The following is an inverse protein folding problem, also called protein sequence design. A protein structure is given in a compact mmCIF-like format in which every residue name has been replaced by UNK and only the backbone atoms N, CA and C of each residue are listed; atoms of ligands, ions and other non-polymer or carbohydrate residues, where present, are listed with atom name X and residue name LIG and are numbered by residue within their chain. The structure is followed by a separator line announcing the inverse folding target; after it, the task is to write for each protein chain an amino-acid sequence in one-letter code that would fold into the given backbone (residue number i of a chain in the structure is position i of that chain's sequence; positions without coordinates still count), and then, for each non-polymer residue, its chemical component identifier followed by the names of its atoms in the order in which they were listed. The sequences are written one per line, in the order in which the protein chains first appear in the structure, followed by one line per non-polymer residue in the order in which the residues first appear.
data_IF_715486574171
#
_entry.id   IF_715486574171
#
_cell.length_a   1.000
_cell.length_b   1.000
_cell.length_c   1.000
_cell.angle_alpha   90.00
_cell.angle_beta   90.00
_cell.angle_gamma   90.00
#
_symmetry.space_group_name_H-M   'P 1'
#
loop_
_entity.id
_entity.type
_entity.pdbx_description
1 polymer ?
#
# COMPACT_ATOMS: atom_id res chain seq x y z
N UNK A 1 -7.81 -47.35 23.71
CA UNK A 1 -9.07 -46.51 23.20
C UNK A 1 -9.28 -45.05 23.44
N UNK A 2 -8.23 -45.20 24.11
CA UNK A 2 -8.69 -43.25 24.51
C UNK A 2 -8.10 -42.22 23.79
N UNK A 3 -7.35 -42.33 22.86
CA UNK A 3 -7.01 -41.21 21.45
C UNK A 3 -7.78 -40.94 20.23
N UNK A 4 -8.82 -42.14 20.26
CA UNK A 4 -9.57 -41.91 18.73
C UNK A 4 -11.09 -41.03 19.57
N UNK A 5 -11.15 -41.11 20.72
CA UNK A 5 -12.58 -40.33 20.97
C UNK A 5 -12.35 -39.03 21.06
N UNK A 6 -11.13 -38.84 22.00
CA UNK A 6 -10.50 -37.43 22.10
C UNK A 6 -10.27 -36.21 21.04
N UNK A 7 -10.17 -37.04 19.88
CA UNK A 7 -9.29 -36.45 18.62
C UNK A 7 -11.31 -36.09 18.11
N UNK A 8 -12.27 -37.07 18.08
CA UNK A 8 -13.26 -36.96 17.80
C UNK A 8 -14.14 -35.88 18.54
N UNK A 9 -13.84 -35.96 19.29
CA UNK A 9 -14.87 -34.85 20.78
C UNK A 9 -13.97 -33.38 20.56
N UNK A 10 -13.03 -32.89 20.17
CA UNK A 10 -12.04 -31.79 19.82
C UNK A 10 -12.60 -31.54 18.34
N UNK A 11 -12.52 -32.45 17.25
CA UNK A 11 -13.29 -32.11 15.96
C UNK A 11 -14.49 -31.67 16.10
N UNK A 12 -15.16 -32.22 16.80
CA UNK A 12 -16.85 -31.99 16.88
C UNK A 12 -17.03 -30.73 17.45
N UNK A 13 -15.85 -30.29 18.57
CA UNK A 13 -16.29 -28.71 19.47
C UNK A 13 -15.83 -27.75 18.43
N UNK A 14 -14.80 -27.52 17.83
CA UNK A 14 -14.09 -26.77 16.95
C UNK A 14 -14.95 -26.58 15.79
N UNK A 15 -15.76 -27.72 15.07
CA UNK A 15 -16.57 -27.57 14.26
C UNK A 15 -17.97 -26.69 14.70
N UNK A 16 -18.35 -26.86 15.77
CA UNK A 16 -19.63 -25.82 16.08
C UNK A 16 -19.04 -24.67 16.92
N UNK A 17 -18.14 -24.40 16.96
CA UNK A 17 -17.56 -23.19 17.16
C UNK A 17 -17.46 -22.35 15.94
N UNK A 18 -17.23 -23.08 15.07
CA UNK A 18 -16.80 -22.09 13.98
C UNK A 18 -18.23 -21.98 12.96
N UNK A 19 -19.12 -22.94 13.33
CA UNK A 19 -20.48 -22.98 12.84
C UNK A 19 -21.22 -22.04 13.91
N UNK A 20 -21.34 -21.91 15.00
CA UNK A 20 -21.67 -20.87 16.03
C UNK A 20 -21.47 -19.36 16.11
N UNK A 21 -19.76 -19.07 15.50
CA UNK A 21 -18.97 -17.94 15.67
C UNK A 21 -18.98 -17.57 14.11
N UNK A 22 -18.69 -18.05 13.05
CA UNK A 22 -18.61 -17.98 11.99
C UNK A 22 -18.85 -16.54 10.99
N UNK A 23 -20.35 -16.99 11.21
CA UNK A 23 -21.21 -15.69 10.38
C UNK A 23 -21.12 -14.42 11.18
N UNK A 24 -21.19 -14.49 12.54
CA UNK A 24 -20.77 -13.01 13.02
C UNK A 24 -19.26 -12.85 12.92
N UNK A 25 -18.27 -13.79 13.03
CA UNK A 25 -17.01 -12.88 12.39
C UNK A 25 -16.76 -12.73 10.98
N UNK A 26 -17.56 -13.32 10.21
CA UNK A 26 -17.85 -12.82 8.48
C UNK A 26 -18.49 -11.37 8.51
N UNK A 27 -19.49 -11.04 9.47
CA UNK A 27 -19.93 -9.77 9.23
C UNK A 27 -19.19 -8.66 9.49
N UNK A 28 -18.38 -9.22 10.85
CA UNK A 28 -17.64 -8.25 11.53
C UNK A 28 -16.66 -7.58 10.33
N UNK A 29 -16.17 -9.16 9.38
CA UNK A 29 -15.07 -8.50 8.89
C UNK A 29 -15.61 -7.96 7.65
N UNK A 30 -16.77 -8.41 6.76
CA UNK A 30 -17.30 -7.58 5.76
C UNK A 30 -17.57 -6.18 6.39
N UNK A 31 -18.57 -5.64 7.27
CA UNK A 31 -18.55 -4.79 7.55
C UNK A 31 -17.23 -3.53 8.11
N UNK A 32 -16.34 -3.87 8.78
CA UNK A 32 -15.40 -2.83 9.00
C UNK A 32 -13.69 -3.75 8.41
N UNK A 33 -13.65 -5.21 8.79
CA UNK A 33 -12.22 -5.69 8.55
C UNK A 33 -11.98 -5.57 6.91
N UNK A 34 -12.57 -5.44 6.09
CA UNK A 34 -12.19 -5.35 4.53
C UNK A 34 -11.60 -3.38 4.63
N UNK A 35 -12.80 -2.71 4.64
CA UNK A 35 -12.19 -1.69 4.67
C UNK A 35 -11.12 -0.89 5.66
N UNK A 36 -10.45 -1.44 6.93
CA UNK A 36 -9.27 -1.40 7.36
C UNK A 36 -8.32 -1.58 6.18
N UNK A 37 -8.27 -3.13 6.26
CA UNK A 37 -7.52 -4.20 5.52
C UNK A 37 -7.08 -3.63 4.06
N UNK A 38 -8.16 -2.96 3.50
CA UNK A 38 -7.94 -1.57 1.63
C UNK A 38 -6.62 -0.66 2.33
N UNK A 39 -7.16 -0.21 3.09
CA UNK A 39 -6.50 1.09 4.18
C UNK A 39 -5.30 1.12 4.25
N UNK A 40 -5.10 -0.14 5.07
CA UNK A 40 -3.65 -0.86 5.23
C UNK A 40 -3.07 -1.53 4.07
N UNK A 41 -3.31 -2.12 2.85
CA UNK A 41 -3.13 -1.71 2.58
C UNK A 41 -2.26 -1.10 1.06
N UNK A 42 -3.63 -0.14 1.34
CA UNK A 42 -2.85 1.47 0.14
C UNK A 42 -1.98 2.08 0.64
N UNK A 43 -1.78 2.30 2.56
CA UNK A 43 -0.67 2.73 2.92
C UNK A 43 0.55 2.03 2.93
N UNK A 44 0.54 0.78 2.93
CA UNK A 44 1.61 -0.24 2.59
C UNK A 44 2.28 -0.02 1.08
N UNK A 45 1.49 0.03 0.35
CA UNK A 45 2.08 0.17 -1.58
C UNK A 45 2.32 1.80 -1.65
N UNK A 46 2.04 2.60 -0.82
CA UNK A 46 2.52 4.12 -0.53
C UNK A 46 3.79 3.77 -0.16
N UNK A 47 4.44 3.31 1.00
CA UNK A 47 5.78 3.13 1.52
C UNK A 47 6.56 3.31 0.36
N UNK A 48 6.28 1.82 0.10
CA UNK A 48 7.12 0.74 -1.09
C UNK A 48 7.29 1.56 -2.02
N UNK A 49 6.28 2.31 -2.53
CA UNK A 49 6.56 3.22 -3.71
C UNK A 49 7.07 4.65 -3.38
N UNK A 50 7.11 5.10 -2.58
CA UNK A 50 8.27 6.07 -1.90
C UNK A 50 9.60 5.89 -1.74
N UNK A 51 9.59 4.32 -1.34
CA UNK A 51 11.05 3.67 -0.72
C UNK A 51 11.31 3.85 -2.14
N UNK A 52 11.03 3.19 -3.38
CA UNK A 52 11.64 2.87 -4.51
C UNK A 52 11.87 4.08 -5.26
N UNK A 53 11.15 4.86 -5.44
CA UNK A 53 11.09 6.67 -5.82
C UNK A 53 12.86 7.01 -5.02
N UNK A 54 12.58 7.00 -4.19
CA UNK A 54 13.89 7.58 -3.38
C UNK A 54 15.56 6.82 -4.07
N UNK A 55 15.07 5.50 -3.42
CA UNK A 55 16.24 4.73 -4.45
C UNK A 55 16.05 5.26 -6.15
N UNK A 56 15.20 5.59 -6.38
CA UNK A 56 16.16 5.63 -8.28
C UNK A 56 16.67 7.31 -8.52
N UNK A 57 15.72 8.17 -7.67
CA UNK A 57 16.45 9.50 -6.75
C UNK A 57 17.88 9.33 -6.53
N UNK A 58 18.51 8.54 -5.77
CA UNK A 58 19.43 8.66 -5.08
C UNK A 58 20.42 8.37 -6.37
N UNK A 59 20.14 7.58 -7.33
CA UNK A 59 20.68 7.16 -8.95
C UNK A 59 21.32 7.90 -9.77
N UNK A 60 20.36 9.61 -9.37
CA UNK A 60 20.43 10.32 -10.88
C UNK A 60 21.32 12.01 -10.09
N UNK A 61 21.68 12.07 -11.19
CA UNK A 61 22.12 14.22 -10.56
C UNK A 61 20.89 14.69 -9.83
N UNK A 62 21.14 15.61 -8.71
CA UNK A 62 20.54 16.62 -8.39
C UNK A 62 18.68 15.85 -8.44
N UNK A 63 19.07 14.51 -7.69
CA UNK A 63 17.39 13.60 -7.61
C UNK A 63 16.78 14.10 -6.27
N UNK A 64 15.56 14.10 -6.92
CA UNK A 64 14.57 14.38 -5.46
C UNK A 64 13.29 14.13 -5.98
N UNK A 65 11.89 14.10 -5.24
CA UNK A 65 10.36 13.11 -5.74
C UNK A 65 10.03 14.40 -5.29
N UNK A 66 8.19 14.45 -5.95
CA UNK A 66 7.08 14.95 -5.67
C UNK A 66 5.96 14.24 -5.27
N UNK A 67 5.47 14.36 -4.13
CA UNK A 67 4.29 13.18 -4.17
C UNK A 67 3.01 14.14 -4.93
N UNK A 68 2.34 13.64 -5.39
CA UNK A 68 1.17 13.90 -5.96
C UNK A 68 0.04 12.78 -5.99
N UNK A 69 -1.19 13.24 -5.89
CA UNK A 69 -2.51 12.36 -5.98
C UNK A 69 -3.59 12.68 -6.55
N UNK A 70 -3.15 12.87 -8.20
CA UNK A 70 -4.20 12.96 -9.18
C UNK A 70 -5.58 12.54 -8.99
N UNK A 71 -5.66 11.27 -9.08
CA UNK A 71 -6.49 10.61 -9.04
C UNK A 71 -6.71 9.60 -7.32
N UNK A 72 -6.96 10.13 -6.65
CA UNK A 72 -6.70 9.92 -5.24
C UNK A 72 -6.16 8.27 -5.01
N UNK A 73 -5.16 7.90 -5.83
CA UNK A 73 -3.89 7.33 -5.54
C UNK A 73 -3.01 8.33 -5.22
N UNK A 74 -1.75 7.73 -4.07
CA UNK A 74 -0.23 8.54 -4.42
C UNK A 74 0.67 7.71 -4.98
N UNK A 75 0.90 8.95 -6.01
CA UNK A 75 2.08 8.57 -6.93
C UNK A 75 3.30 9.61 -6.42
N UNK A 76 4.62 9.21 -6.70
CA UNK A 76 6.01 9.83 -6.46
C UNK A 76 6.70 9.86 -7.77
N UNK A 77 6.71 10.75 -8.05
CA UNK A 77 7.39 11.55 -9.27
C UNK A 77 8.65 11.27 -8.79
N UNK A 78 9.73 11.20 -9.43
CA UNK A 78 11.38 10.87 -9.54
C UNK A 78 11.58 12.65 -10.25
N UNK A 79 12.57 13.40 -10.31
CA UNK A 79 13.54 14.42 -10.85
C UNK A 79 14.18 14.04 -10.71
N UNK A 80 15.05 14.37 -11.57
CA UNK A 80 16.75 14.91 -12.28
C UNK A 80 16.73 16.41 -12.14
N UNK A 81 16.95 17.14 -11.12
CA UNK A 81 16.98 18.59 -11.72
C UNK A 81 15.48 19.06 -11.77
N UNK A 82 15.24 19.58 -12.77
CA UNK A 82 14.21 20.03 -12.78
C UNK A 82 12.88 19.00 -14.20
N UNK A 83 13.84 18.13 -14.08
CA UNK A 83 13.31 17.43 -15.69
C UNK A 83 12.38 15.94 -14.70
N UNK A 84 11.28 15.60 -14.63
CA UNK A 84 10.90 14.60 -14.32
C UNK A 84 11.17 13.66 -15.16
N UNK A 85 11.05 12.20 -15.01
CA UNK A 85 12.26 10.89 -15.43
C UNK A 85 11.33 9.46 -15.18
N UNK A 86 10.73 9.49 -13.97
CA UNK A 86 9.54 8.18 -13.49
C UNK A 86 8.63 8.74 -12.53
N UNK A 87 7.51 7.34 -12.46
CA UNK A 87 6.59 7.25 -11.72
C UNK A 87 6.60 6.25 -10.43
N UNK A 88 6.19 6.61 -9.53
CA UNK A 88 6.00 4.97 -8.68
C UNK A 88 4.76 5.41 -8.00
N UNK A 89 3.99 4.35 -7.87
CA UNK A 89 3.66 3.48 -9.18
C UNK A 89 3.88 3.53 -10.51
N UNK A 90 4.29 3.10 -11.29
CA UNK A 90 4.11 3.87 -12.69
C UNK A 90 2.43 3.79 -12.98
N UNK A 91 2.76 5.14 -13.26
CA UNK A 91 1.35 5.83 -14.28
C UNK A 91 1.56 6.15 -15.40
N UNK A 92 0.62 5.57 -16.25
CA UNK A 92 0.37 6.11 -17.57
C UNK A 92 0.35 7.46 -17.94
N UNK A 93 -0.38 8.49 -16.90
CA UNK A 93 -0.19 9.97 -17.32
C UNK A 93 0.40 10.59 -17.79
N UNK A 94 0.63 11.39 -18.74
CA UNK A 94 1.51 12.03 -19.17
C UNK A 94 2.01 13.06 -17.82
N UNK A 95 3.34 13.37 -18.29
CA UNK A 95 4.00 14.51 -16.74
C UNK A 95 2.78 16.05 -16.29
N UNK A 96 2.97 16.48 -17.87
CA UNK A 96 1.74 17.44 -17.66
C UNK A 96 0.40 17.19 -16.71
N UNK A 97 -0.22 16.20 -16.88
CA UNK A 97 -1.43 15.92 -16.39
C UNK A 97 -1.04 16.16 -14.63
N UNK A 98 0.07 15.20 -14.75
CA UNK A 98 0.46 14.73 -13.02
C UNK A 98 1.05 15.67 -12.51
N UNK A 99 1.78 17.05 -12.80
CA UNK A 99 2.38 18.07 -12.24
C UNK A 99 1.37 19.32 -12.73
N UNK A 100 0.49 19.74 -13.27
CA UNK A 100 -0.83 21.16 -13.59
C UNK A 100 -0.41 22.18 -12.33
N UNK A 101 -1.02 20.88 -11.67
CA UNK A 101 -1.10 21.58 -10.16
C UNK A 101 -0.13 21.09 -8.67
N UNK A 102 1.05 20.62 -9.26
CA UNK A 102 1.61 20.36 -8.40
C UNK A 102 2.96 21.22 -7.72
N UNK A 103 3.23 22.02 -6.62
CA UNK A 103 3.85 22.87 -6.25
C UNK A 103 5.37 21.85 -6.13
N UNK A 104 5.98 22.28 -7.39
CA UNK A 104 7.48 21.71 -7.45
C UNK A 104 8.63 22.21 -6.18
N UNK A 105 8.30 23.01 -5.55
CA UNK A 105 8.90 23.55 -4.45
C UNK A 105 8.92 22.45 -3.28
N UNK A 106 8.16 21.68 -3.23
CA UNK A 106 7.62 20.87 -2.40
C UNK A 106 8.57 19.49 -2.35
N UNK A 107 9.44 19.10 -3.42
CA UNK A 107 10.36 18.21 -3.49
C UNK A 107 10.88 18.00 -2.45
N UNK A 108 11.26 16.61 -2.47
CA UNK A 108 11.94 15.59 -1.21
C UNK A 108 13.39 15.56 -2.21
N UNK A 109 14.35 16.53 -1.70
CA UNK A 109 15.86 15.91 -2.43
C UNK A 109 16.40 13.95 -1.54
N UNK A 110 16.79 13.36 -2.61
CA UNK A 110 17.10 12.07 -1.98
C UNK A 110 18.45 12.65 -1.45
N UNK A 111 18.25 12.58 -0.40
CA UNK A 111 19.83 13.32 0.51
C UNK A 111 20.84 12.06 0.13
N UNK A 112 21.86 12.05 -0.07
CA UNK A 112 22.68 11.43 -0.26
C UNK A 112 23.44 11.28 1.25
N UNK A 113 22.62 9.67 1.98
CA UNK A 113 23.78 9.17 2.87
C UNK A 113 25.04 8.74 2.63
#
# INVERSE_FOLDING_TARGET
MGKAATTAKVLGTGAKVAVKYGPQVKIAWDNGGKQAGAAAARRARSVTARRKALKRAATVRDGSILKVAPNGATTYVVFTGDQPIATYPASNLPYEVLLAHADLGKRIAATRA
#
